data_IF_166849514052
#
_entry.id   IF_166849514052
#
_cell.length_a   1.000
_cell.length_b   1.000
_cell.length_c   1.000
_cell.angle_alpha   90.00
_cell.angle_beta   90.00
_cell.angle_gamma   90.00
#
_symmetry.space_group_name_H-M   'P 1'
#
loop_
_entity.id
_entity.type
_entity.pdbx_description
1 polymer ?
#
# COMPACT_ATOMS: atom_id res chain seq x y z
N UNK A 1 -14.44 -47.01 -18.91
CA UNK A 1 -13.34 -46.29 -19.66
C UNK A 1 -13.55 -46.62 -20.96
N UNK A 2 -13.51 -48.01 -21.74
CA UNK A 2 -14.04 -48.14 -22.81
C UNK A 2 -14.76 -47.41 -23.97
N UNK A 3 -16.00 -47.14 -23.39
CA UNK A 3 -17.15 -46.23 -23.74
C UNK A 3 -17.50 -44.92 -24.05
N UNK A 4 -16.28 -44.45 -22.66
CA UNK A 4 -15.96 -43.05 -22.65
C UNK A 4 -15.18 -42.84 -23.85
N UNK A 5 -13.80 -43.42 -24.14
CA UNK A 5 -12.67 -43.20 -25.24
C UNK A 5 -13.64 -43.90 -26.30
N UNK A 6 -14.54 -44.40 -26.59
CA UNK A 6 -15.48 -44.64 -28.18
C UNK A 6 -15.88 -43.19 -28.26
N UNK A 7 -16.96 -42.75 -27.65
CA UNK A 7 -17.43 -41.53 -27.72
C UNK A 7 -16.33 -40.26 -27.96
N UNK A 8 -15.48 -40.12 -27.47
CA UNK A 8 -14.08 -39.45 -27.66
C UNK A 8 -13.64 -39.41 -29.05
N UNK A 9 -13.91 -40.35 -29.55
CA UNK A 9 -13.45 -40.65 -31.05
C UNK A 9 -14.39 -40.44 -31.85
N UNK A 10 -15.56 -40.94 -31.57
CA UNK A 10 -16.75 -40.51 -32.74
C UNK A 10 -16.92 -38.96 -32.57
N UNK A 11 -16.53 -38.07 -31.56
CA UNK A 11 -17.01 -36.73 -31.62
C UNK A 11 -15.78 -36.01 -31.32
N UNK A 12 -14.90 -35.82 -32.06
CA UNK A 12 -13.26 -35.30 -31.06
C UNK A 12 -13.26 -33.80 -30.86
N UNK A 13 -14.44 -33.09 -32.34
CA UNK A 13 -14.39 -31.97 -31.76
C UNK A 13 -15.55 -31.41 -30.84
N UNK A 14 -15.98 -31.76 -30.12
CA UNK A 14 -16.85 -31.43 -29.22
C UNK A 14 -16.28 -32.02 -28.03
N UNK A 15 -15.95 -33.28 -28.28
CA UNK A 15 -14.99 -33.86 -27.07
C UNK A 15 -13.77 -32.43 -26.64
N UNK A 16 -12.89 -31.87 -27.59
CA UNK A 16 -11.76 -30.91 -27.46
C UNK A 16 -12.81 -29.79 -26.68
N UNK A 17 -13.63 -29.04 -27.71
CA UNK A 17 -14.26 -27.41 -26.94
C UNK A 17 -14.77 -28.36 -25.41
N UNK A 18 -15.17 -29.40 -25.10
CA UNK A 18 -16.14 -29.54 -23.67
C UNK A 18 -14.46 -30.09 -22.90
N UNK A 19 -13.33 -30.01 -23.01
CA UNK A 19 -12.07 -29.95 -22.35
C UNK A 19 -11.68 -28.97 -22.11
N UNK A 20 -11.41 -28.47 -23.65
CA UNK A 20 -10.82 -26.91 -23.15
C UNK A 20 -11.95 -25.90 -22.28
N UNK A 21 -13.20 -26.13 -22.78
CA UNK A 21 -13.58 -25.41 -21.87
C UNK A 21 -14.27 -25.22 -20.33
N UNK A 22 -13.79 -26.70 -20.30
CA UNK A 22 -13.67 -27.18 -18.64
C UNK A 22 -12.66 -26.94 -17.83
N UNK A 23 -11.19 -27.10 -18.68
CA UNK A 23 -10.27 -26.34 -18.47
C UNK A 23 -9.55 -25.25 -17.85
N UNK A 24 -10.53 -24.31 -18.73
CA UNK A 24 -10.18 -22.70 -18.84
C UNK A 24 -11.12 -22.70 -17.50
N UNK A 25 -12.17 -23.23 -17.80
CA UNK A 25 -13.14 -22.88 -16.41
C UNK A 25 -12.14 -23.08 -15.30
N UNK A 26 -12.07 -23.73 -15.12
CA UNK A 26 -11.24 -24.40 -13.82
C UNK A 26 -9.86 -23.88 -13.86
N UNK A 27 -9.28 -23.11 -14.45
CA UNK A 27 -8.14 -22.63 -14.18
C UNK A 27 -8.49 -20.89 -14.30
N UNK A 28 -10.03 -19.95 -14.40
CA UNK A 28 -10.13 -18.87 -14.14
C UNK A 28 -10.51 -19.25 -12.88
N UNK A 29 -11.36 -20.13 -12.21
CA UNK A 29 -11.34 -20.30 -10.86
C UNK A 29 -10.87 -20.38 -10.30
N UNK A 30 -9.30 -20.70 -10.28
CA UNK A 30 -8.27 -21.03 -9.26
C UNK A 30 -7.66 -19.97 -9.17
N UNK A 31 -7.92 -18.98 -10.29
CA UNK A 31 -7.13 -17.39 -10.51
C UNK A 31 -7.32 -16.62 -9.33
N UNK A 32 -9.33 -16.75 -9.85
CA UNK A 32 -9.85 -16.10 -8.71
C UNK A 32 -10.06 -16.42 -7.08
N UNK A 33 -9.49 -17.54 -7.09
CA UNK A 33 -9.37 -17.81 -5.77
C UNK A 33 -8.31 -17.56 -5.16
N UNK A 34 -6.93 -17.68 -5.76
CA UNK A 34 -5.38 -17.02 -5.81
C UNK A 34 -5.29 -15.78 -5.42
N UNK A 35 -6.41 -14.68 -6.33
CA UNK A 35 -6.03 -13.89 -5.83
C UNK A 35 -7.01 -13.22 -4.66
N UNK A 36 -7.85 -13.81 -4.60
CA UNK A 36 -8.47 -13.76 -3.64
C UNK A 36 -7.80 -14.07 -2.04
N UNK A 37 -6.78 -15.44 -1.83
CA UNK A 37 -6.58 -15.62 -1.25
C UNK A 37 -5.24 -15.07 -0.80
N UNK A 38 -4.29 -14.34 -1.64
CA UNK A 38 -3.09 -13.07 -1.15
C UNK A 38 -3.90 -11.97 -0.77
N UNK A 39 -5.31 -11.69 -1.19
CA UNK A 39 -5.80 -10.27 -1.26
C UNK A 39 -6.44 -10.65 1.03
N UNK A 40 -6.71 -11.64 1.35
CA UNK A 40 -6.99 -11.99 2.72
C UNK A 40 -6.24 -12.67 3.80
N UNK A 41 -5.26 -13.51 3.26
CA UNK A 41 -4.19 -14.01 4.21
C UNK A 41 -2.91 -13.63 4.44
N UNK A 42 -2.73 -13.73 5.96
CA UNK A 42 -1.39 -12.95 6.46
C UNK A 42 0.10 -13.52 5.34
N UNK A 43 -0.09 -12.41 4.74
CA UNK A 43 1.25 -12.97 3.89
C UNK A 43 2.48 -11.51 3.90
N UNK A 44 3.56 -11.98 3.57
CA UNK A 44 4.26 -10.81 3.64
C UNK A 44 4.09 -9.78 2.80
N UNK A 45 4.16 -8.73 2.37
CA UNK A 45 4.53 -7.71 3.74
C UNK A 45 3.50 -7.33 4.77
N UNK A 46 2.60 -7.86 4.35
CA UNK A 46 1.11 -8.14 5.24
C UNK A 46 0.76 -8.97 6.46
N UNK A 47 1.68 -9.48 7.21
CA UNK A 47 1.81 -11.06 7.99
C UNK A 47 0.89 -10.78 9.10
N UNK A 48 0.28 -9.93 9.30
CA UNK A 48 -0.79 -9.73 10.24
C UNK A 48 -1.78 -8.74 9.72
N UNK A 49 -1.92 -8.85 8.78
CA UNK A 49 -3.17 -8.70 7.89
C UNK A 49 -4.33 -8.54 8.75
N UNK A 50 -4.78 -10.22 9.15
CA UNK A 50 -6.22 -10.54 9.80
C UNK A 50 -5.77 -9.76 11.17
N UNK A 51 -5.12 -9.21 11.94
CA UNK A 51 -4.88 -7.95 13.10
C UNK A 51 -5.06 -6.60 12.58
N UNK A 52 -4.66 -6.27 10.88
CA UNK A 52 -5.15 -5.23 10.94
C UNK A 52 -6.66 -4.13 10.55
N UNK A 53 -6.80 -2.89 11.18
CA UNK A 53 -7.90 -2.02 10.44
C UNK A 53 -7.50 -1.12 10.04
N UNK A 54 -8.21 -1.44 8.14
CA UNK A 54 -7.93 -0.11 7.28
C UNK A 54 -8.92 1.17 7.31
N UNK A 55 -8.34 2.29 6.99
CA UNK A 55 -9.31 3.19 6.58
C UNK A 55 -8.81 4.33 5.29
N UNK A 56 -9.30 4.46 4.36
CA UNK A 56 -8.79 4.92 3.35
C UNK A 56 -10.56 6.07 2.42
N UNK A 57 -11.32 6.00 2.72
CA UNK A 57 -12.27 7.01 2.68
C UNK A 57 -12.92 6.87 4.25
N UNK A 58 -13.56 8.89 4.26
CA UNK A 58 -14.36 9.45 4.90
C UNK A 58 -16.01 9.78 4.46
N UNK A 59 -17.03 9.33 5.30
CA UNK A 59 -17.91 10.01 4.69
C UNK A 59 -17.69 11.10 5.40
N UNK A 60 -17.81 12.63 4.68
CA UNK A 60 -18.53 14.14 5.35
C UNK A 60 -19.77 14.11 5.18
N UNK A 61 -20.51 14.77 5.95
CA UNK A 61 -22.23 16.06 5.37
C UNK A 61 -21.38 16.83 6.36
N UNK A 62 -22.15 17.90 5.63
CA UNK A 62 -22.05 18.99 5.98
C UNK A 62 -23.62 19.77 6.73
N UNK A 63 -23.79 19.77 7.75
CA UNK A 63 -24.68 20.33 8.29
C UNK A 63 -25.42 21.14 7.36
N UNK A 64 -25.15 22.80 6.92
CA UNK A 64 -25.74 23.73 6.43
C UNK A 64 -26.34 23.95 5.42
N UNK A 65 -25.93 22.84 4.40
CA UNK A 65 -26.33 22.86 2.93
C UNK A 65 -26.68 21.58 2.20
N UNK A 66 -26.90 20.41 3.70
CA UNK A 66 -26.57 18.84 3.39
C UNK A 66 -25.71 18.08 1.97
N UNK A 67 -25.07 19.02 2.20
CA UNK A 67 -24.25 18.39 1.13
C UNK A 67 -23.38 17.12 1.64
N UNK A 68 -23.20 16.18 0.88
CA UNK A 68 -22.15 14.60 1.24
C UNK A 68 -20.78 14.40 0.55
N UNK A 69 -20.03 14.46 1.13
CA UNK A 69 -18.92 13.92 0.35
C UNK A 69 -18.37 12.71 0.94
N UNK A 70 -18.05 11.43 -0.49
CA UNK A 70 -17.32 10.13 0.04
C UNK A 70 -15.70 10.57 -0.75
N UNK A 71 -14.96 11.03 0.18
CA UNK A 71 -13.64 11.66 -0.21
C UNK A 71 -12.36 10.87 0.96
N UNK A 72 -11.01 11.08 0.22
CA UNK A 72 -10.00 10.73 1.27
C UNK A 72 -10.17 11.74 2.34
N UNK A 73 -9.68 11.43 3.58
CA UNK A 73 -9.37 12.06 4.63
C UNK A 73 -8.42 13.05 4.56
N UNK A 74 -8.24 14.39 5.84
CA UNK A 74 -6.83 15.16 5.60
C UNK A 74 -6.27 14.47 6.61
N UNK A 75 -4.98 14.91 7.07
CA UNK A 75 -4.23 14.18 7.78
C UNK A 75 -4.87 14.46 9.40
N UNK A 76 -5.47 15.52 9.74
CA UNK A 76 -5.60 16.47 10.90
C UNK A 76 -7.17 15.20 11.16
N UNK A 77 -8.02 14.85 10.17
CA UNK A 77 -9.34 14.18 10.33
C UNK A 77 -8.65 12.45 10.76
N UNK A 78 -7.85 12.00 9.74
CA UNK A 78 -7.25 10.94 10.38
C UNK A 78 -6.66 10.48 11.85
N UNK A 79 -5.74 11.64 11.73
CA UNK A 79 -4.98 11.99 13.32
C UNK A 79 -6.60 11.70 14.34
N UNK A 80 -7.23 12.65 14.07
CA UNK A 80 -8.03 12.91 15.08
C UNK A 80 -9.08 11.45 15.68
N UNK A 81 -9.52 10.80 14.85
CA UNK A 81 -9.80 9.78 14.87
C UNK A 81 -8.87 8.48 15.36
N UNK A 82 -7.49 8.12 14.94
CA UNK A 82 -6.70 6.93 15.19
C UNK A 82 -5.75 7.34 16.26
N UNK A 83 -5.44 8.54 16.40
CA UNK A 83 -4.26 8.61 17.27
C UNK A 83 -4.39 8.44 18.86
N UNK A 84 -5.62 8.13 19.48
CA UNK A 84 -6.27 7.44 20.53
C UNK A 84 -6.63 6.66 20.76
N UNK A 85 -6.48 4.88 20.54
CA UNK A 85 -7.16 4.43 19.86
C UNK A 85 -6.65 3.06 21.21
N UNK A 86 -7.40 2.88 22.49
CA UNK A 86 -6.83 1.93 23.14
C UNK A 86 -6.85 1.04 22.99
N UNK A 87 -7.12 -0.02 21.87
CA UNK A 87 -7.33 -1.01 21.41
C UNK A 87 -5.76 -1.26 20.43
N UNK A 88 -5.52 -0.29 19.79
CA UNK A 88 -4.12 -0.40 18.56
C UNK A 88 -3.30 -0.28 19.41
N UNK A 89 -2.48 -1.56 19.12
CA UNK A 89 -0.89 -1.63 19.30
C UNK A 89 -0.39 -0.34 18.48
N UNK A 90 -0.50 -0.13 17.27
CA UNK A 90 0.28 0.34 16.27
C UNK A 90 -0.38 1.03 15.21
N UNK A 91 -0.56 2.94 15.55
CA UNK A 91 -0.94 3.38 13.94
C UNK A 91 0.12 3.59 12.89
N UNK A 92 -0.08 3.43 11.74
CA UNK A 92 0.07 4.03 11.14
C UNK A 92 -0.30 4.56 10.03
N UNK A 93 0.38 6.26 9.71
CA UNK A 93 -0.53 6.99 8.96
C UNK A 93 0.25 7.03 7.12
N UNK A 94 -0.91 6.63 6.27
CA UNK A 94 -0.45 6.66 4.82
C UNK A 94 -0.70 8.08 4.28
N UNK A 95 -0.02 8.70 3.71
CA UNK A 95 -0.10 9.78 3.28
C UNK A 95 -0.32 9.75 1.57
N UNK A 96 -0.49 10.04 0.92
CA UNK A 96 -1.23 10.63 -0.54
C UNK A 96 0.01 9.61 -1.63
N UNK A 97 -1.09 8.71 -2.14
CA UNK A 97 -0.11 7.87 -3.36
C UNK A 97 -0.38 8.07 -4.69
N UNK A 98 0.80 8.82 -4.99
CA UNK A 98 0.83 9.73 -6.57
C UNK A 98 1.93 8.59 -7.86
N UNK A 99 1.24 8.85 -8.92
CA UNK A 99 2.12 8.28 -9.83
C UNK A 99 3.20 9.68 -10.01
N UNK A 100 3.97 10.11 -10.01
CA UNK A 100 5.05 10.66 -10.29
C UNK A 100 6.10 10.63 -11.31
N UNK A 101 6.51 11.33 -11.72
CA UNK A 101 8.16 11.83 -12.76
C UNK A 101 9.15 11.17 -11.81
N UNK A 102 9.90 10.18 -11.90
CA UNK A 102 11.08 9.54 -11.04
C UNK A 102 12.06 9.15 -12.17
N UNK A 103 13.54 9.91 -11.51
CA UNK A 103 14.96 8.88 -12.01
C UNK A 103 15.72 9.45 -12.11
N UNK A 104 17.12 9.01 -12.28
CA UNK A 104 18.36 9.32 -11.76
C UNK A 104 18.23 10.41 -12.35
N UNK A 105 17.61 11.35 -13.09
CA UNK A 105 18.41 12.57 -13.93
C UNK A 105 17.29 13.42 -13.69
N UNK A 106 16.93 14.66 -13.42
CA UNK A 106 16.28 15.75 -13.76
C UNK A 106 15.06 15.87 -14.86
N UNK A 107 15.86 15.43 -15.95
CA UNK A 107 15.42 15.03 -17.62
C UNK A 107 14.92 14.19 -18.37
N UNK A 108 15.27 12.97 -17.33
CA UNK A 108 14.85 11.48 -17.62
C UNK A 108 14.52 10.90 -16.62
N UNK A 109 12.95 10.20 -16.89
CA UNK A 109 12.64 9.65 -15.87
C UNK A 109 11.29 8.92 -16.65
N UNK A 110 10.81 8.15 -15.86
CA UNK A 110 9.22 7.11 -16.32
C UNK A 110 8.26 7.72 -14.93
N UNK A 111 6.82 7.74 -15.28
CA UNK A 111 6.21 7.47 -14.25
C UNK A 111 6.33 6.37 -13.26
N UNK A 112 5.99 6.46 -12.05
CA UNK A 112 6.56 5.72 -10.50
C UNK A 112 5.65 5.88 -9.70
N UNK A 113 5.21 4.83 -8.52
CA UNK A 113 4.49 5.04 -7.54
C UNK A 113 5.05 5.62 -6.54
N UNK A 114 4.57 6.36 -6.27
CA UNK A 114 5.41 7.24 -5.35
C UNK A 114 4.67 6.88 -3.39
N UNK A 115 4.53 6.24 -3.23
CA UNK A 115 3.84 6.20 -1.33
C UNK A 115 4.52 7.18 -0.04
N UNK A 116 4.03 7.75 0.38
CA UNK A 116 4.51 8.49 1.27
C UNK A 116 3.66 8.06 2.82
N UNK A 117 4.37 7.94 3.74
CA UNK A 117 4.29 6.99 5.00
C UNK A 117 5.46 7.66 6.06
N UNK A 118 5.02 7.31 7.23
CA UNK A 118 5.27 7.82 8.65
C UNK A 118 6.85 6.40 9.00
N UNK A 119 7.43 6.47 10.16
CA UNK A 119 8.09 5.97 10.31
C UNK A 119 7.13 4.17 11.38
N UNK A 120 6.26 4.64 11.63
CA UNK A 120 5.41 3.25 11.93
C UNK A 120 4.72 2.27 10.97
N UNK A 121 5.04 2.77 9.36
CA UNK A 121 4.85 1.92 8.38
C UNK A 121 5.43 0.43 8.35
N UNK A 122 7.01 0.89 8.59
CA UNK A 122 8.14 -0.22 8.45
C UNK A 122 8.01 -1.07 9.77
N UNK A 123 7.09 -0.35 10.66
CA UNK A 123 6.64 -1.49 11.72
C UNK A 123 5.58 -2.13 11.96
N UNK A 124 4.72 -1.75 10.71
CA UNK A 124 3.46 -2.60 10.65
C UNK A 124 3.55 -3.36 9.19
N UNK A 125 4.50 -3.21 8.04
CA UNK A 125 4.61 -4.01 7.24
C UNK A 125 5.88 -4.19 7.08
N UNK A 126 5.91 -5.50 7.04
CA UNK A 126 7.22 -6.57 6.70
C UNK A 126 7.76 -6.47 5.20
N UNK A 127 8.37 -5.17 4.89
CA UNK A 127 9.40 -5.02 4.13
C UNK A 127 10.86 -5.18 4.29
N UNK A 128 11.75 -6.20 3.67
CA UNK A 128 12.89 -6.62 3.89
C UNK A 128 13.92 -5.29 3.16
N UNK A 129 14.78 -4.47 4.37
CA UNK A 129 15.76 -3.90 4.00
C UNK A 129 17.07 -4.70 2.90
N UNK A 130 16.96 -4.29 2.01
CA UNK A 130 18.33 -4.74 0.97
C UNK A 130 19.45 -4.38 1.31
N UNK A 131 19.80 -2.78 1.66
CA UNK A 131 20.93 -1.94 1.81
C UNK A 131 20.55 -0.64 2.26
N UNK A 132 21.36 -0.45 2.76
CA UNK A 132 21.08 0.74 3.81
C UNK A 132 20.66 1.16 4.83
N UNK A 133 19.53 2.21 4.86
CA UNK A 133 19.09 2.17 6.13
C UNK A 133 17.56 2.98 6.03
N UNK A 134 16.18 2.98 6.75
CA UNK A 134 15.47 3.55 7.23
C UNK A 134 15.64 5.04 7.10
N UNK A 135 14.34 6.15 6.81
CA UNK A 135 14.63 7.08 7.10
C UNK A 135 14.43 7.43 8.71
N UNK A 136 15.10 8.41 9.32
CA UNK A 136 15.37 8.65 10.57
C UNK A 136 14.37 9.55 11.37
N UNK A 137 13.74 9.34 12.84
CA UNK A 137 12.75 10.48 13.28
C UNK A 137 13.48 11.90 12.86
N UNK A 138 14.96 12.16 13.34
CA UNK A 138 15.21 13.19 12.89
C UNK A 138 14.50 13.88 11.16
N UNK A 139 15.14 12.96 10.55
CA UNK A 139 15.25 12.93 9.24
C UNK A 139 13.42 13.88 8.68
N UNK A 140 12.63 12.53 9.39
CA UNK A 140 10.85 12.86 9.24
C UNK A 140 10.74 14.25 9.45
N UNK A 141 11.16 14.45 11.35
CA UNK A 141 10.87 15.78 11.78
C UNK A 141 11.61 16.96 10.83
N UNK A 142 12.54 17.26 10.48
CA UNK A 142 12.98 17.63 9.76
C UNK A 142 12.29 17.79 8.26
N UNK A 143 11.78 17.66 7.94
CA UNK A 143 11.13 16.90 6.23
C UNK A 143 11.88 17.20 5.08
N UNK A 144 13.09 16.37 5.59
CA UNK A 144 14.85 15.91 4.83
C UNK A 144 14.04 15.40 3.75
N UNK A 145 14.64 15.71 2.21
CA UNK A 145 14.22 15.35 1.26
C UNK A 145 14.93 13.97 1.31
N UNK A 146 14.69 13.08 1.89
CA UNK A 146 15.01 11.46 2.17
C UNK A 146 14.07 10.89 1.20
N UNK A 147 14.71 9.58 0.25
CA UNK A 147 13.86 8.13 -0.12
C UNK A 147 14.02 6.94 -0.04
N UNK A 148 13.77 6.44 0.52
CA UNK A 148 13.56 4.36 -0.20
C UNK A 148 13.24 4.16 -1.14
N UNK A 149 13.87 3.13 -2.12
CA UNK A 149 13.66 2.56 -3.04
C UNK A 149 13.22 1.26 -3.08
N UNK A 150 12.62 0.16 -4.10
CA UNK A 150 12.20 -1.04 -4.25
C UNK A 150 14.00 -1.18 -4.90
N UNK A 151 13.96 -2.41 -5.06
CA UNK A 151 15.43 -3.37 -5.18
C UNK A 151 15.44 -3.15 -7.00
N UNK A 152 14.16 -3.52 -7.51
CA UNK A 152 14.22 -3.14 -9.03
C UNK A 152 14.54 -2.15 -9.49
N UNK A 153 14.09 -0.87 -8.91
CA UNK A 153 14.57 0.42 -9.13
C UNK A 153 15.91 0.76 -9.01
N UNK A 154 16.48 0.11 -7.76
CA UNK A 154 18.17 0.29 -7.87
C UNK A 154 18.59 -0.33 -8.63
N UNK A 155 18.32 -0.88 -9.20
CA UNK A 155 19.21 -1.94 -10.00
C UNK A 155 18.84 -1.13 -11.92
N UNK A 156 17.81 -0.96 -11.89
CA UNK A 156 17.53 -0.25 -13.06
C UNK A 156 18.07 1.05 -13.65
N UNK A 157 18.16 1.73 -12.44
CA UNK A 157 18.81 3.29 -12.34
C UNK A 157 20.35 3.27 -11.84
N UNK A 158 20.81 2.19 -10.74
CA UNK A 158 22.25 2.30 -10.62
C UNK A 158 22.88 1.18 -10.74
N UNK A 159 22.56 0.05 -11.11
CA UNK A 159 23.11 -1.34 -10.93
C UNK A 159 22.88 -1.92 -10.08
N UNK A 160 23.00 -1.67 -9.04
CA UNK A 160 22.94 -2.09 -7.70
C UNK A 160 22.38 -1.63 -6.54
N UNK A 161 22.08 -2.31 -5.61
CA UNK A 161 21.13 -1.55 -4.21
C UNK A 161 22.78 -0.90 -3.48
N UNK A 162 23.31 -1.49 -3.33
CA UNK A 162 24.59 -0.69 -2.54
C UNK A 162 24.90 0.52 -3.19
N UNK A 163 24.59 0.18 -4.76
CA UNK A 163 25.44 1.53 -5.60
C UNK A 163 24.61 2.93 -5.47
N UNK A 164 23.51 2.59 -5.16
CA UNK A 164 22.04 3.46 -5.46
C UNK A 164 22.19 4.42 -3.52
N UNK A 165 22.80 3.68 -2.70
CA UNK A 165 22.85 4.21 -1.59
C UNK A 165 23.62 5.56 -1.31
N UNK A 166 22.83 7.00 -1.05
CA UNK A 166 23.62 8.29 -0.92
C UNK A 166 23.57 9.15 -2.74
N UNK A 167 23.33 8.58 -3.33
CA UNK A 167 22.95 8.87 -5.05
C UNK A 167 21.41 9.81 -4.60
N UNK A 168 21.62 10.74 -5.72
CA UNK A 168 20.35 11.72 -5.55
C UNK A 168 19.46 10.77 -6.72
N UNK A 169 18.08 10.64 -6.67
CA UNK A 169 16.68 10.14 -7.07
C UNK A 169 16.19 11.69 -7.63
N UNK A 170 15.29 11.54 -8.49
CA UNK A 170 15.01 12.43 -8.52
C UNK A 170 13.43 12.14 -8.69
N UNK A 171 12.63 12.82 -7.89
CA UNK A 171 10.83 12.82 -8.14
C UNK A 171 10.04 13.93 -7.84
N UNK A 172 9.45 14.50 -9.28
CA UNK A 172 8.83 15.64 -9.70
C UNK A 172 10.09 16.47 -9.88
N UNK A 173 11.61 16.06 -10.60
CA UNK A 173 12.14 16.79 -10.77
C UNK A 173 13.09 17.43 -9.48
N UNK A 174 12.75 17.23 -8.51
CA UNK A 174 13.40 17.15 -7.27
C UNK A 174 13.97 16.28 -6.85
N UNK A 175 15.67 16.36 -6.63
CA UNK A 175 16.29 15.14 -6.10
C UNK A 175 16.13 15.12 -4.58
N UNK A 176 15.99 13.94 -4.34
CA UNK A 176 15.31 13.13 -3.11
C UNK A 176 16.52 11.99 -3.03
N UNK A 177 17.54 12.25 -1.28
CA UNK A 177 18.63 11.35 -1.58
C UNK A 177 18.00 10.14 -1.26
N UNK A 178 18.69 8.77 -1.88
CA UNK A 178 18.30 7.75 -1.21
C UNK A 178 19.14 7.18 0.03
N UNK A 179 18.41 6.85 0.56
CA UNK A 179 18.90 6.30 2.18
C UNK A 179 18.58 4.75 2.55
N UNK A 180 18.08 4.12 2.09
CA UNK A 180 17.53 2.47 1.98
C UNK A 180 17.23 2.25 0.53
N UNK A 181 17.15 1.02 0.32
CA UNK A 181 16.57 0.03 -0.85
C UNK A 181 15.97 -0.83 -0.23
N UNK A 182 14.28 -1.18 -0.48
CA UNK A 182 14.10 -2.68 0.20
C UNK A 182 13.66 -3.86 -1.03
N UNK A 183 13.16 -4.57 -0.35
CA UNK A 183 12.76 -5.87 -1.06
C UNK A 183 11.21 -4.75 -2.31
N UNK A 184 10.91 -5.24 -3.08
CA UNK A 184 9.93 -4.83 -4.22
C UNK A 184 8.84 -5.84 -3.54
N UNK A 185 7.64 -4.62 -3.68
CA UNK A 185 6.44 -4.78 -2.95
C UNK A 185 5.26 -4.90 -3.45
N UNK A 186 4.41 -6.37 -4.45
CA UNK A 186 3.70 -6.33 -5.08
C UNK A 186 2.11 -5.49 -5.48
N UNK A 187 2.12 -5.13 -6.43
CA UNK A 187 0.72 -3.60 -6.36
C UNK A 187 -0.35 -4.85 -5.84
N UNK A 188 -0.78 -6.05 -5.54
CA UNK A 188 -1.67 -6.64 -4.74
C UNK A 188 -1.91 -6.69 -3.34
N UNK A 189 -1.13 -5.92 -2.97
CA UNK A 189 -1.11 -5.20 -1.61
C UNK A 189 -0.93 -3.98 -1.87
N UNK A 190 -2.49 -3.49 -1.26
CA UNK A 190 -2.71 -2.32 -1.78
C UNK A 190 -2.42 -1.44 -1.10
N UNK A 191 -2.18 -1.23 0.89
CA UNK A 191 -1.58 -0.29 1.21
C UNK A 191 -0.30 -0.21 1.79
N UNK A 192 0.55 -1.34 1.37
CA UNK A 192 1.94 -1.88 1.42
C UNK A 192 2.62 -1.16 0.14
N UNK A 193 2.15 -1.28 -0.96
CA UNK A 193 3.00 -0.92 -2.33
C UNK A 193 2.94 0.39 -2.26
N UNK A 194 4.35 0.31 -3.20
CA UNK A 194 4.86 1.50 -3.58
C UNK A 194 6.36 0.77 -4.18
N UNK A 195 6.43 2.05 -5.62
CA UNK A 195 8.34 1.51 -5.99
C UNK A 195 9.27 2.12 -5.27
N UNK A 196 8.79 3.33 -4.17
CA UNK A 196 9.48 4.39 -3.75
C UNK A 196 8.53 4.78 -2.55
N UNK A 197 9.53 4.63 -1.07
CA UNK A 197 8.51 5.24 -0.12
C UNK A 197 9.09 6.62 0.28
N UNK A 198 8.64 8.00 0.52
CA UNK A 198 9.10 9.07 1.22
C UNK A 198 8.39 9.56 2.56
N UNK A 199 9.05 10.20 3.31
CA UNK A 199 8.18 10.93 4.61
C UNK A 199 7.18 11.48 4.31
N UNK A 200 5.93 11.88 4.85
CA UNK A 200 4.68 12.33 3.92
C UNK A 200 4.88 13.80 5.14
N UNK A 201 5.68 13.60 5.93
CA UNK A 201 6.15 15.33 6.24
C UNK A 201 6.69 16.10 5.64
N UNK A 202 7.17 15.66 4.39
CA UNK A 202 8.00 16.64 3.38
C UNK A 202 7.02 17.55 2.63
N UNK A 203 7.04 18.59 2.20
CA UNK A 203 6.10 19.66 1.70
C UNK A 203 4.90 19.48 0.97
N UNK A 204 5.03 18.31 0.17
CA UNK A 204 3.86 17.66 -1.16
C UNK A 204 3.69 17.21 -0.78
N UNK A 205 3.19 16.65 1.13
CA UNK A 205 2.44 15.83 1.63
C UNK A 205 0.56 16.30 2.04
N UNK A 206 0.30 17.97 1.68
CA UNK A 206 -0.69 18.35 1.71
C UNK A 206 -1.09 18.70 3.41
N UNK A 207 0.06 18.03 4.30
CA UNK A 207 -0.43 18.29 6.12
C UNK A 207 -0.98 19.53 6.12
N UNK A 208 -0.40 20.50 5.84
CA UNK A 208 -1.11 21.88 5.73
C UNK A 208 -2.70 22.23 5.91
N UNK A 209 -3.59 21.16 5.15
CA UNK A 209 -5.18 21.21 4.97
C UNK A 209 -5.66 21.29 6.18
N UNK A 210 -6.64 22.56 6.45
CA UNK A 210 -7.53 22.65 7.67
C UNK A 210 -8.65 22.10 7.78
N UNK A 211 -8.85 21.60 6.40
CA UNK A 211 -10.45 21.05 5.57
C UNK A 211 -10.12 19.85 6.85
N UNK A 212 -11.86 18.73 6.57
CA UNK A 212 -11.79 17.31 6.59
C UNK A 212 -11.03 16.50 5.34
N UNK A 213 -11.02 17.03 3.99
CA UNK A 213 -11.05 16.18 3.17
C UNK A 213 -9.24 16.17 2.78
N UNK A 214 -8.61 15.36 2.01
CA UNK A 214 -7.30 14.71 1.55
C UNK A 214 -7.48 13.67 1.33
N UNK A 215 -5.84 13.32 1.59
CA UNK A 215 -5.59 12.42 0.29
C UNK A 215 -4.93 10.79 1.57
N UNK A 216 -5.27 11.20 3.08
CA UNK A 216 -4.74 10.39 4.03
C UNK A 216 -5.72 8.88 4.19
N UNK A 217 -4.93 8.12 4.67
CA UNK A 217 -5.05 6.74 5.45
C UNK A 217 -4.67 6.43 6.44
N UNK A 218 -5.47 5.51 7.17
CA UNK A 218 -4.70 5.16 8.47
C UNK A 218 -4.59 3.86 8.32
N UNK A 219 -3.97 2.85 9.15
CA UNK A 219 -4.14 1.25 9.24
C UNK A 219 -3.52 1.66 10.49
N UNK A 220 -4.33 0.55 11.77
CA UNK A 220 -4.25 0.59 12.71
C UNK A 220 -3.87 -0.95 13.36
N UNK A 221 -2.88 -1.23 13.72
CA UNK A 221 -2.64 -2.66 13.61
C UNK A 221 -3.28 -2.95 15.78
N UNK A 222 -3.93 -4.13 15.64
CA UNK A 222 -4.75 -4.60 16.28
C UNK A 222 -3.94 -5.25 18.11
N UNK A 223 -3.75 -4.50 19.15
CA UNK A 223 -3.13 -4.84 20.18
C UNK A 223 -3.79 -6.75 20.65
N UNK A 224 -2.68 -7.23 21.05
CA UNK A 224 -3.26 -9.01 21.05
C UNK A 224 -4.13 -8.88 22.57
N UNK A 225 -4.94 -10.13 22.02
CA UNK A 225 -6.17 -10.11 22.90
C UNK A 225 -7.49 -8.43 22.98
N UNK A 226 -7.05 -7.77 21.84
CA UNK A 226 -8.29 -6.91 21.33
C UNK A 226 -8.92 -7.86 19.94
N UNK A 227 -10.41 -7.79 20.35
CA UNK A 227 -10.69 -7.98 18.83
C UNK A 227 -10.87 -6.97 17.93
N UNK A 228 -10.57 -7.44 16.40
CA UNK A 228 -10.84 -6.75 15.45
C UNK A 228 -12.09 -5.84 15.21
N UNK A 229 -13.10 -6.05 15.83
CA UNK A 229 -14.59 -5.78 16.02
C UNK A 229 -14.78 -4.34 16.81
N UNK A 230 -13.84 -4.73 18.07
CA UNK A 230 -13.67 -4.11 19.08
C UNK A 230 -13.01 -2.39 19.11
N UNK A 231 -12.02 -2.71 18.06
CA UNK A 231 -11.13 -1.81 17.57
C UNK A 231 -11.93 -0.59 16.71
N UNK A 232 -12.97 -1.64 15.77
CA UNK A 232 -13.76 -0.62 14.77
C UNK A 232 -14.73 -0.09 15.82
N UNK A 233 -15.06 -0.34 17.02
CA UNK A 233 -15.96 0.40 18.11
C UNK A 233 -15.78 1.46 18.21
N UNK A 234 -14.14 1.32 18.57
CA UNK A 234 -13.56 2.63 19.24
C UNK A 234 -13.16 3.21 17.98
N UNK A 235 -13.13 3.31 17.04
CA UNK A 235 -13.05 4.28 15.55
C UNK A 235 -14.30 4.55 15.28
N UNK A 236 -15.45 4.09 15.41
CA UNK A 236 -16.53 4.35 15.41
C UNK A 236 -16.99 5.56 16.73
N UNK A 237 -16.98 5.08 17.10
CA UNK A 237 -16.82 6.21 18.72
C UNK A 237 -16.15 7.72 18.61
N UNK A 238 -14.73 7.30 18.77
CA UNK A 238 -14.01 8.65 17.94
C UNK A 238 -15.21 9.49 16.67
N UNK A 239 -15.47 8.85 16.11
CA UNK A 239 -15.62 9.34 15.07
C UNK A 239 -17.31 10.24 15.26
N UNK A 240 -17.80 9.74 16.35
CA UNK A 240 -19.29 10.72 16.78
C UNK A 240 -18.79 11.54 17.71
N UNK A 241 -17.31 11.76 18.32
CA UNK A 241 -16.95 12.94 19.04
C UNK A 241 -16.72 14.54 17.87
#
# INVERSE_FOLDING_TARGET
MKQILALIRQNPFFSAVSVIGTAVSITFVMVIYMVYDIQTADLAPESRRSSMVYSSYGYSYRKSDHSNSNTGMSYRAVNAIFAELPGAELVTYLGPTYLRYCGDSPVRGMRRTVRQVDLNYWRVYDIPLVAGRLFSTEEFDACRDVVVIGEQLAREAFGSAEAAIGKNYFVNFRPKRIVGVTKDVSSLFTFAYGELWMPYSTRDSGLGSEGLRGDFEAVALVKPGVGREELKRQIEQSLAR
#
